data_IF_082626897994
#
_entry.id   IF_082626897994
#
_cell.length_a   1.000
_cell.length_b   1.000
_cell.length_c   1.000
_cell.angle_alpha   90.00
_cell.angle_beta   90.00
_cell.angle_gamma   90.00
#
_symmetry.space_group_name_H-M   'P 1'
#
loop_
_entity.id
_entity.type
_entity.pdbx_description
1 polymer ?
#
# COMPACT_ATOMS: atom_id res chain seq x y z
N UNK A 1 -10.62 -6.25 11.71
CA UNK A 1 -9.14 -7.06 11.24
C UNK A 1 -9.51 -7.61 9.61
N UNK A 2 -8.76 -6.97 8.97
CA UNK A 2 -8.79 -7.15 7.54
C UNK A 2 -7.86 -8.17 7.09
N UNK A 3 -6.81 -8.32 7.54
CA UNK A 3 -5.40 -8.93 7.42
C UNK A 3 -4.25 -8.99 8.34
N UNK A 4 -3.88 -9.85 8.48
CA UNK A 4 -2.64 -9.88 9.63
C UNK A 4 -1.66 -11.19 9.31
N UNK A 5 -0.95 -10.81 8.95
CA UNK A 5 0.77 -11.41 8.54
C UNK A 5 1.55 -11.12 8.74
N UNK A 6 2.73 -12.20 8.69
CA UNK A 6 3.77 -11.84 8.88
C UNK A 6 4.96 -12.07 7.61
N UNK A 7 4.09 -12.41 6.59
CA UNK A 7 5.02 -13.06 5.41
C UNK A 7 4.29 -11.17 4.70
N UNK A 8 5.57 -10.51 4.25
CA UNK A 8 5.24 -9.46 3.52
C UNK A 8 6.79 -9.16 3.23
N UNK A 9 6.29 -8.23 1.86
CA UNK A 9 7.66 -7.80 1.02
C UNK A 9 7.63 -6.24 1.56
N UNK A 10 8.69 -5.93 2.21
CA UNK A 10 8.73 -4.26 2.30
C UNK A 10 9.75 -3.65 1.18
N UNK A 11 9.03 -2.65 0.46
CA UNK A 11 9.72 -2.10 -0.52
C UNK A 11 9.83 -0.54 0.11
N UNK A 12 11.09 -0.54 -0.48
CA UNK A 12 11.67 0.94 -0.21
C UNK A 12 12.26 1.69 -1.18
N UNK A 13 11.82 3.04 -1.06
CA UNK A 13 12.18 4.09 -2.70
C UNK A 13 12.37 5.00 -1.80
N UNK A 14 13.33 6.19 -2.69
CA UNK A 14 14.21 6.87 -2.46
C UNK A 14 12.58 8.64 -2.37
N UNK A 15 13.06 8.98 -0.88
CA UNK A 15 12.32 9.92 -0.49
C UNK A 15 10.79 9.49 -0.01
N UNK A 16 10.62 8.39 0.18
CA UNK A 16 9.74 7.85 0.74
C UNK A 16 9.69 6.96 1.84
N UNK A 17 8.58 6.69 2.77
CA UNK A 17 8.45 6.07 3.95
C UNK A 17 8.58 4.86 2.83
N UNK A 18 8.51 3.57 4.00
CA UNK A 18 8.58 1.88 3.29
C UNK A 18 6.98 1.58 3.18
N UNK A 19 6.62 1.06 2.12
CA UNK A 19 5.54 -0.12 1.76
C UNK A 19 5.51 -1.28 1.51
N UNK A 20 4.29 -1.71 2.41
CA UNK A 20 4.69 -3.02 3.07
C UNK A 20 2.98 -3.86 1.46
N UNK A 21 3.88 -5.22 0.66
CA UNK A 21 2.84 -5.58 -0.23
C UNK A 21 2.75 -7.13 0.98
N UNK A 22 1.21 -7.48 1.47
CA UNK A 22 1.63 -8.67 1.15
C UNK A 22 0.30 -9.44 0.78
N UNK A 23 0.24 -10.68 0.82
CA UNK A 23 -0.12 -11.88 -0.05
C UNK A 23 -1.47 -11.20 -0.25
N UNK A 24 -2.20 -11.57 -1.58
CA UNK A 24 -4.17 -11.57 -1.82
C UNK A 24 -4.72 -12.65 -0.82
N UNK A 25 -4.09 -13.85 -1.11
CA UNK A 25 -4.50 -14.69 0.39
C UNK A 25 -5.24 -14.61 1.70
N UNK A 26 -3.98 -13.38 2.07
CA UNK A 26 -3.72 -13.36 3.67
C UNK A 26 -5.20 -12.34 3.90
N UNK A 27 -6.46 -12.29 2.69
CA UNK A 27 -7.37 -11.40 2.89
C UNK A 27 -8.43 -12.28 3.21
N UNK A 28 -9.92 -12.45 4.09
CA UNK A 28 -11.09 -12.88 3.82
C UNK A 28 -11.55 -12.60 2.37
N UNK A 29 -12.41 -13.48 2.50
CA UNK A 29 -12.73 -13.49 0.65
C UNK A 29 -13.82 -12.34 0.77
N UNK A 30 -13.42 -11.98 -0.94
CA UNK A 30 -14.59 -10.86 -0.77
C UNK A 30 -14.30 -9.35 -0.17
N UNK A 31 -13.06 -9.29 0.63
CA UNK A 31 -12.58 -8.42 1.51
C UNK A 31 -11.49 -7.45 0.16
N UNK A 32 -11.46 -8.21 -1.23
CA UNK A 32 -10.99 -6.97 -2.21
C UNK A 32 -11.33 -7.54 -3.42
N UNK A 33 -11.79 -6.28 -3.23
CA UNK A 33 -13.18 -5.86 -4.55
C UNK A 33 -12.05 -5.75 -5.91
N UNK A 34 -12.04 -6.37 -6.53
CA UNK A 34 -11.70 -5.54 -8.10
C UNK A 34 -12.03 -4.24 -8.70
N UNK A 35 -11.65 -3.01 -9.15
CA UNK A 35 -12.30 -1.81 -9.54
C UNK A 35 -11.51 -1.75 -11.17
N UNK A 36 -12.52 -0.96 -11.74
CA UNK A 36 -11.49 -0.25 -13.02
C UNK A 36 -10.52 1.01 -12.11
N UNK A 37 -10.06 1.10 -13.60
CA UNK A 37 -8.35 2.16 -13.78
C UNK A 37 -6.92 1.60 -13.12
N UNK A 38 -6.11 1.89 -13.69
CA UNK A 38 -5.27 1.97 -14.12
C UNK A 38 -3.93 3.07 -14.00
N UNK A 39 -3.24 2.96 -12.74
CA UNK A 39 -1.73 3.82 -12.87
C UNK A 39 -0.07 3.32 -13.44
N UNK A 40 0.29 4.02 -13.61
CA UNK A 40 1.77 3.44 -14.23
C UNK A 40 3.04 4.14 -13.51
N UNK A 41 3.87 3.23 -13.02
CA UNK A 41 4.69 3.85 -12.51
C UNK A 41 5.66 3.15 -13.50
N UNK A 42 7.31 3.98 -13.51
CA UNK A 42 8.36 3.74 -14.29
C UNK A 42 8.94 2.45 -14.03
N UNK A 43 9.19 2.59 -12.80
CA UNK A 43 10.39 1.37 -11.99
C UNK A 43 8.96 -0.18 -11.78
N UNK A 44 7.90 -0.18 -11.53
CA UNK A 44 7.22 -1.53 -11.12
C UNK A 44 6.44 -2.03 -12.56
N UNK A 45 5.81 -0.96 -13.09
CA UNK A 45 4.52 -1.29 -14.56
C UNK A 45 3.41 -0.72 -14.04
N UNK A 46 2.57 -1.55 -14.63
CA UNK A 46 1.07 -1.08 -14.59
C UNK A 46 -0.01 -1.48 -13.36
N UNK A 47 -0.13 -0.59 -12.05
CA UNK A 47 -0.92 -0.58 -10.64
C UNK A 47 -2.04 -1.21 -11.52
N UNK A 48 -2.74 -1.92 -10.56
CA UNK A 48 -4.21 -2.36 -10.62
C UNK A 48 -5.06 -2.14 -9.08
N UNK A 49 -6.41 -1.10 -8.69
CA UNK A 49 -6.97 -1.07 -7.76
C UNK A 49 -7.87 -2.00 -6.75
N UNK A 50 -8.03 -2.18 -5.69
CA UNK A 50 -9.03 -3.11 -4.82
C UNK A 50 -10.08 -1.57 -3.98
N UNK A 51 -11.23 -1.61 -4.03
CA UNK A 51 -12.12 -1.16 -3.38
C UNK A 51 -12.07 -2.60 -2.28
N UNK A 52 -11.51 -1.79 -0.75
CA UNK A 52 -11.89 -2.64 0.41
C UNK A 52 -13.05 -2.60 1.21
N UNK A 53 -13.38 -4.12 0.96
CA UNK A 53 -14.93 -4.18 2.23
C UNK A 53 -14.50 -4.84 2.97
N UNK A 54 -15.50 -4.22 4.58
CA UNK A 54 -14.76 -4.92 5.99
C UNK A 54 -16.28 -4.59 6.86
N UNK A 55 -16.42 -5.45 7.75
CA UNK A 55 -17.67 -4.92 8.66
C UNK A 55 -18.62 -4.25 8.41
N UNK A 56 -19.39 -4.37 6.86
CA UNK A 56 -20.27 -3.63 6.43
C UNK A 56 -19.84 -1.70 5.94
N UNK A 57 -18.42 -1.67 6.21
CA UNK A 57 -17.78 -0.67 5.40
C UNK A 57 -17.19 -1.28 3.65
N UNK A 58 -17.26 0.24 3.15
CA UNK A 58 -16.94 -0.04 1.75
C UNK A 58 -15.83 1.04 1.95
N UNK A 59 -14.42 0.83 1.38
CA UNK A 59 -13.92 1.63 0.83
C UNK A 59 -13.34 1.99 -0.19
N UNK A 60 -13.22 2.67 -1.19
CA UNK A 60 -12.96 2.75 -2.41
C UNK A 60 -11.44 2.96 -2.81
N UNK A 61 -10.83 2.37 -4.12
CA UNK A 61 -9.11 1.71 -3.95
C UNK A 61 -8.65 1.78 -3.17
N UNK A 62 -8.81 1.68 -1.60
CA UNK A 62 -8.10 1.65 -0.52
C UNK A 62 -6.72 1.00 -0.80
N UNK A 63 -6.95 0.02 -1.57
CA UNK A 63 -5.39 -0.95 -2.04
C UNK A 63 -5.25 -0.97 -3.59
N UNK A 64 -4.07 -1.56 -3.53
CA UNK A 64 -3.22 -1.53 -4.91
C UNK A 64 -2.55 -2.86 -5.14
N UNK A 65 -2.28 -3.25 -6.64
CA UNK A 65 -1.67 -4.52 -6.44
C UNK A 65 -0.95 -4.30 -8.18
N UNK A 66 0.03 -4.78 -8.23
CA UNK A 66 1.06 -4.83 -9.75
C UNK A 66 0.87 -6.40 -10.27
N UNK A 67 0.17 -6.40 -10.87
CA UNK A 67 -0.80 -8.05 -11.22
C UNK A 67 0.32 -8.44 -12.27
N UNK A 68 1.09 -7.82 -13.33
CA UNK A 68 2.27 -7.58 -14.24
C UNK A 68 3.23 -7.28 -13.85
N UNK A 69 4.12 -6.98 -12.48
CA UNK A 69 5.13 -6.39 -12.40
C UNK A 69 6.18 -6.42 -13.06
N UNK A 70 6.90 -5.16 -13.36
CA UNK A 70 8.15 -5.44 -14.01
C UNK A 70 9.28 -5.84 -13.55
N UNK A 71 10.37 -6.49 -14.40
CA UNK A 71 11.65 -7.14 -14.51
C UNK A 71 11.89 -6.49 -12.55
N UNK A 72 12.43 -7.43 -12.04
CA UNK A 72 12.42 -7.56 -10.36
C UNK A 72 12.21 -6.90 -9.39
N UNK A 73 10.99 -6.69 -9.77
CA UNK A 73 9.49 -6.79 -8.91
C UNK A 73 9.05 -7.72 -9.08
N UNK A 74 9.00 -9.30 -9.88
CA UNK A 74 8.15 -10.66 -9.87
C UNK A 74 7.55 -10.94 -8.67
N UNK A 75 8.03 -10.37 -6.86
CA UNK A 75 7.31 -10.69 -6.11
C UNK A 75 6.78 -10.07 -5.36
N UNK A 76 5.95 -9.31 -5.92
CA UNK A 76 4.92 -8.17 -6.17
C UNK A 76 3.71 -8.33 -6.79
N UNK A 77 4.14 -9.40 -7.77
CA UNK A 77 2.81 -10.34 -8.71
C UNK A 77 1.52 -10.71 -8.22
N UNK A 78 2.01 -11.34 -6.76
CA UNK A 78 0.18 -11.83 -5.57
C UNK A 78 -0.01 -11.22 -4.71
N UNK A 79 0.34 -10.04 -4.53
CA UNK A 79 0.29 -8.92 -3.32
C UNK A 79 0.39 -7.82 -3.66
N UNK A 80 -0.58 -7.21 -2.18
CA UNK A 80 -1.33 -5.96 -2.55
C UNK A 80 -0.93 -4.82 -1.75
N UNK A 81 -0.81 -3.66 -1.24
CA UNK A 81 -0.83 -3.19 -0.87
C UNK A 81 -1.63 -2.28 0.04
N UNK A 82 -1.87 -1.61 1.23
CA UNK A 82 -2.55 -0.44 0.97
C UNK A 82 -2.45 0.87 1.66
N UNK A 83 -3.06 1.39 1.75
CA UNK A 83 -3.43 3.25 1.75
C UNK A 83 -3.54 3.50 3.35
N UNK A 84 -2.74 3.52 4.32
CA UNK A 84 -2.72 3.28 5.64
C UNK A 84 -4.01 4.40 6.30
N UNK A 85 -4.19 5.69 5.34
CA UNK A 85 -5.12 6.80 5.39
C UNK A 85 -6.27 6.41 5.03
N UNK A 86 -6.82 5.40 4.80
CA UNK A 86 -7.83 4.71 4.61
C UNK A 86 -8.26 3.56 5.18
N UNK A 87 -7.50 3.07 6.34
CA UNK A 87 -7.71 2.31 7.24
C UNK A 87 -7.78 2.86 8.70
N UNK A 88 -8.81 1.87 9.81
CA UNK A 88 -8.72 2.67 11.24
C UNK A 88 -7.61 2.34 11.98
N UNK A 89 -6.89 1.28 11.83
CA UNK A 89 -5.70 1.27 11.85
C UNK A 89 -5.09 0.39 11.09
N UNK A 90 -3.13 0.83 10.97
CA UNK A 90 -2.44 -0.14 9.97
C UNK A 90 -1.17 -0.69 11.36
N UNK A 91 -0.42 -1.81 11.47
CA UNK A 91 0.59 -1.80 12.70
C UNK A 91 1.44 -2.40 11.97
N UNK A 92 2.98 -2.63 12.18
CA UNK A 92 4.14 -3.49 11.90
C UNK A 92 4.34 -3.82 13.08
N UNK A 93 4.89 -5.09 13.18
CA UNK A 93 5.38 -5.35 14.52
C UNK A 93 4.28 -4.45 15.71
N UNK A 94 3.61 -4.67 15.81
CA UNK A 94 2.89 -4.57 17.17
C UNK A 94 2.78 -2.52 17.16
N UNK A 95 3.48 -2.01 16.08
CA UNK A 95 3.82 -0.69 16.19
C UNK A 95 2.54 0.19 15.70
N UNK A 96 1.77 1.20 15.99
CA UNK A 96 1.11 1.73 15.30
C UNK A 96 1.64 2.77 14.14
N UNK A 97 0.90 2.70 12.57
CA UNK A 97 1.59 3.19 11.47
C UNK A 97 1.31 4.47 11.30
N UNK A 98 1.80 5.95 11.14
CA UNK A 98 1.25 6.97 10.78
C UNK A 98 1.71 7.03 9.44
N UNK A 99 0.45 7.50 8.48
CA UNK A 99 0.01 7.33 6.64
C UNK A 99 1.64 8.77 6.43
N UNK A 100 2.11 8.30 5.30
CA UNK A 100 2.85 9.84 4.19
C UNK A 100 1.74 10.28 4.10
N UNK A 101 2.02 11.66 3.98
CA UNK A 101 1.26 12.73 3.75
C UNK A 101 0.95 12.81 1.96
N UNK A 102 0.05 13.25 1.58
CA UNK A 102 -0.70 13.21 0.45
C UNK A 102 -1.60 11.94 -0.42
N UNK A 103 -2.41 12.05 -1.33
CA UNK A 103 -3.30 11.59 -1.89
C UNK A 103 -2.84 10.34 -2.74
N UNK A 104 -1.76 9.65 -2.70
CA UNK A 104 -1.44 9.74 -3.70
C UNK A 104 0.03 8.26 -3.31
N UNK A 105 0.86 8.48 -2.15
CA UNK A 105 1.68 7.90 -1.61
C UNK A 105 1.11 6.51 -0.47
N UNK A 106 1.28 5.71 -0.65
CA UNK A 106 1.19 4.67 0.45
C UNK A 106 1.97 4.35 1.74
N UNK A 107 2.84 5.38 1.87
CA UNK A 107 4.03 5.24 2.61
C UNK A 107 3.42 4.72 3.89
N UNK A 108 4.03 3.71 4.88
CA UNK A 108 4.35 3.66 6.06
C UNK A 108 4.92 3.72 6.73
N UNK A 109 4.95 4.86 7.78
CA UNK A 109 5.85 5.67 9.00
C UNK A 109 5.15 5.06 10.49
N UNK A 110 6.66 4.26 10.99
CA UNK A 110 7.13 3.55 12.09
C UNK A 110 7.67 4.65 12.53
N UNK A 111 7.92 5.08 14.09
CA UNK A 111 9.03 5.57 14.82
C UNK A 111 10.28 5.71 14.78
N UNK A 112 10.82 4.53 13.68
CA UNK A 112 12.10 4.56 13.23
C UNK A 112 12.41 4.67 11.80
N UNK A 113 11.52 5.47 11.45
CA UNK A 113 11.46 5.94 9.98
C UNK A 113 11.51 7.63 10.17
N UNK A 114 12.21 7.63 10.08
CA UNK A 114 12.90 9.45 10.05
C UNK A 114 12.53 10.40 8.49
N UNK A 115 11.73 11.25 8.49
CA UNK A 115 12.20 12.49 7.25
C UNK A 115 12.83 13.25 6.93
N UNK A 116 12.47 13.78 6.19
CA UNK A 116 11.61 14.61 4.95
C UNK A 116 11.11 13.69 4.36
N UNK A 117 9.76 13.27 4.13
CA UNK A 117 9.21 12.15 2.85
C UNK A 117 8.42 13.49 1.99
N UNK A 118 8.16 13.00 0.78
CA UNK A 118 7.81 13.76 0.00
C UNK A 118 6.20 13.61 0.27
N UNK A 119 5.35 14.12 -0.84
CA UNK A 119 3.61 14.27 -0.74
C UNK A 119 3.13 15.05 -0.16
N UNK A 120 3.75 16.06 1.11
CA UNK A 120 3.22 17.19 1.89
C UNK A 120 3.59 18.55 1.24
N UNK A 121 3.03 19.41 1.52
CA UNK A 121 3.11 20.85 0.70
C UNK A 121 4.73 21.24 0.59
N UNK A 122 5.04 21.35 -0.68
CA UNK A 122 6.57 22.01 -0.45
C UNK A 122 7.52 21.28 -1.05
N UNK A 123 6.84 19.42 -1.20
CA UNK A 123 8.05 18.53 -1.49
C UNK A 123 7.58 17.88 -3.49
N UNK A 124 6.94 18.87 -4.02
CA UNK A 124 6.77 18.64 -5.39
C UNK A 124 8.31 18.60 -5.92
N UNK A 125 8.52 17.26 -6.59
CA UNK A 125 9.84 17.28 -7.88
C UNK A 125 10.71 16.67 -6.75
N UNK A 126 10.61 16.35 -6.25
CA UNK A 126 11.65 15.23 -4.75
C UNK A 126 11.16 13.88 -5.84
#
# INVERSE_FOLDING_TARGET
MIVDTTDSVRVLETSHPPVYYVPLDAFPDGALVPVGGTTFCEFKGEASYFTITAGGTVVERAGWTYPSPARGFEALGSRVALYPEHMDSCEVDGERVTFQEGNFYGGWITQKIVGPFKGGPGTAGW
#
